data_IF_556286015094
#
_entry.id   IF_556286015094
#
_cell.length_a   1.000
_cell.length_b   1.000
_cell.length_c   1.000
_cell.angle_alpha   90.00
_cell.angle_beta   90.00
_cell.angle_gamma   90.00
#
_symmetry.space_group_name_H-M   'P 1'
#
loop_
_entity.id
_entity.type
_entity.pdbx_description
1 polymer ?
#
# COMPACT_ATOMS: atom_id res chain seq x y z
N UNK A 1 15.73 23.09 -3.91
CA UNK A 1 14.24 22.19 -3.88
C UNK A 1 14.63 20.79 -2.76
N UNK A 2 13.56 20.73 -1.39
CA UNK A 2 14.05 20.37 -0.27
C UNK A 2 13.18 18.56 -1.47
N UNK A 3 13.68 17.52 -1.46
CA UNK A 3 13.11 16.33 -2.02
C UNK A 3 12.57 15.97 -0.34
N UNK A 4 11.71 16.20 -0.67
CA UNK A 4 10.70 14.98 0.46
C UNK A 4 10.60 13.70 0.36
N UNK A 5 11.32 13.25 1.89
CA UNK A 5 11.49 12.00 1.68
C UNK A 5 10.54 10.84 1.77
N UNK A 6 9.77 10.87 0.83
CA UNK A 6 8.35 10.09 0.68
C UNK A 6 8.88 8.76 1.39
N UNK A 7 7.90 8.37 2.32
CA UNK A 7 8.35 6.61 2.65
C UNK A 7 7.08 5.85 2.23
N UNK A 8 7.84 4.16 1.71
CA UNK A 8 6.72 3.84 1.20
C UNK A 8 6.69 2.58 1.55
N UNK A 9 5.41 1.80 1.25
CA UNK A 9 5.49 0.11 1.76
C UNK A 9 4.82 -0.86 0.69
N UNK A 10 5.51 -1.67 -0.09
CA UNK A 10 4.82 -2.07 -0.90
C UNK A 10 5.05 -3.39 -1.13
N UNK A 11 4.13 -4.28 -1.80
CA UNK A 11 4.64 -5.79 -2.12
C UNK A 11 5.86 -6.07 -2.78
N UNK A 12 6.66 -6.66 -2.64
CA UNK A 12 7.60 -7.28 -3.45
C UNK A 12 6.87 -8.43 -4.60
N UNK A 13 6.98 -8.31 -5.69
CA UNK A 13 6.58 -9.29 -6.73
C UNK A 13 7.41 -10.74 -7.00
N UNK A 14 6.87 -11.85 -6.65
CA UNK A 14 7.19 -13.08 -6.66
C UNK A 14 8.45 -13.21 -7.18
N UNK A 15 8.74 -12.68 -8.24
CA UNK A 15 10.01 -12.92 -9.64
C UNK A 15 10.41 -11.70 -9.35
N UNK A 16 10.34 -11.35 -8.41
CA UNK A 16 11.93 -9.79 -8.12
C UNK A 16 13.12 -10.62 -7.84
N UNK A 17 14.48 -10.21 -8.71
CA UNK A 17 15.64 -10.32 -8.41
C UNK A 17 16.15 -9.14 -7.36
N UNK A 18 16.90 -10.01 -6.39
CA UNK A 18 17.12 -9.10 -5.64
C UNK A 18 18.58 -10.09 -4.75
N UNK A 19 19.68 -9.16 -4.23
CA UNK A 19 20.66 -9.74 -3.65
C UNK A 19 20.61 -9.28 -1.84
N UNK A 20 20.37 -10.30 -0.61
CA UNK A 20 20.42 -9.74 0.28
C UNK A 20 21.84 -9.14 0.70
N UNK A 21 21.56 -7.95 1.68
CA UNK A 21 22.77 -7.38 1.73
C UNK A 21 23.37 -7.62 3.38
N UNK A 22 22.44 -7.50 4.19
CA UNK A 22 22.33 -7.55 5.72
C UNK A 22 20.79 -8.01 6.33
N UNK A 23 20.78 -9.31 7.01
CA UNK A 23 19.66 -10.06 7.88
C UNK A 23 19.67 -8.63 9.19
N UNK A 24 18.65 -8.64 9.53
CA UNK A 24 18.33 -7.46 11.18
C UNK A 24 17.78 -8.38 11.96
N UNK A 25 18.68 -8.16 13.43
CA UNK A 25 18.03 -8.82 14.41
C UNK A 25 16.67 -8.48 14.83
N UNK A 26 15.65 -9.63 14.96
CA UNK A 26 14.59 -9.43 15.15
C UNK A 26 14.35 -9.73 16.87
N UNK A 27 13.74 -8.51 17.13
CA UNK A 27 13.23 -8.77 18.50
C UNK A 27 12.75 -10.02 19.05
N UNK A 28 13.24 -11.10 19.66
CA UNK A 28 12.51 -11.68 20.40
C UNK A 28 10.79 -11.49 21.19
N UNK A 29 11.11 -10.74 21.50
CA UNK A 29 10.04 -10.72 22.23
C UNK A 29 8.74 -9.75 21.82
N UNK A 30 8.63 -10.09 20.84
CA UNK A 30 7.63 -9.14 20.05
C UNK A 30 6.72 -10.54 19.28
N UNK A 31 5.28 -10.48 19.68
CA UNK A 31 4.55 -11.17 18.44
C UNK A 31 4.10 -10.26 17.94
N UNK A 32 5.09 -9.89 17.24
CA UNK A 32 4.62 -8.91 14.99
C UNK A 32 4.57 -9.75 14.66
N UNK A 33 4.40 -11.03 14.41
CA UNK A 33 4.11 -11.84 13.18
C UNK A 33 5.25 -11.76 12.22
N UNK A 34 6.19 -11.20 12.32
CA UNK A 34 7.74 -10.61 11.04
C UNK A 34 8.52 -11.85 11.51
N UNK A 35 8.94 -12.39 10.66
CA UNK A 35 9.59 -13.84 10.46
C UNK A 35 11.33 -13.27 10.05
N UNK A 36 11.04 -12.57 8.95
CA UNK A 36 12.40 -11.51 8.50
C UNK A 36 12.40 -10.24 8.44
N UNK A 37 13.78 -9.68 8.65
CA UNK A 37 13.97 -8.25 8.54
C UNK A 37 14.77 -8.36 8.04
N UNK A 38 15.13 -7.82 6.67
CA UNK A 38 16.39 -7.74 5.23
C UNK A 38 16.75 -6.81 5.26
N UNK A 39 17.89 -5.53 5.09
CA UNK A 39 18.25 -4.53 3.48
C UNK A 39 19.18 -5.98 2.82
N UNK A 40 18.21 -5.08 1.03
CA UNK A 40 18.30 -6.14 0.08
C UNK A 40 18.58 -5.00 -1.15
N UNK A 41 19.38 -5.36 -2.18
CA UNK A 41 19.61 -4.51 -3.00
C UNK A 41 19.33 -4.87 -4.24
N UNK A 42 18.21 -3.66 -5.41
CA UNK A 42 17.57 -4.34 -5.99
C UNK A 42 18.88 -3.41 -7.52
N UNK A 43 18.60 -3.78 -8.67
CA UNK A 43 19.49 -3.54 -10.14
C UNK A 43 17.88 -2.64 -10.56
N UNK A 44 18.24 -1.22 -10.60
CA UNK A 44 17.58 -0.48 -11.51
C UNK A 44 17.85 0.20 -12.38
N UNK A 45 17.06 -0.02 -13.74
CA UNK A 45 17.67 0.49 -15.06
C UNK A 45 16.58 1.75 -15.07
N UNK A 46 17.90 2.61 -15.56
CA UNK A 46 17.11 4.51 -15.48
C UNK A 46 17.54 4.77 -16.93
N UNK A 47 17.65 5.96 -17.24
CA UNK A 47 18.38 6.42 -19.09
C UNK A 47 19.54 6.44 -18.52
N UNK A 48 20.19 6.52 -17.91
CA UNK A 48 21.76 6.80 -17.66
C UNK A 48 22.53 5.38 -17.35
N UNK A 49 21.79 4.41 -17.31
CA UNK A 49 22.00 2.53 -17.17
C UNK A 49 21.99 1.94 -15.94
N UNK A 50 22.13 1.10 -15.44
CA UNK A 50 21.70 0.39 -14.16
C UNK A 50 22.29 0.69 -12.96
N UNK A 51 21.79 1.39 -12.24
CA UNK A 51 21.97 1.59 -10.66
C UNK A 51 21.84 0.45 -9.37
N UNK A 52 22.55 0.18 -8.55
CA UNK A 52 21.69 -0.30 -7.28
C UNK A 52 20.83 0.36 -6.36
N UNK A 53 20.21 0.01 -6.02
CA UNK A 53 18.90 0.32 -4.75
C UNK A 53 19.21 -0.41 -3.67
N UNK A 54 19.37 0.47 -2.57
CA UNK A 54 19.19 -0.82 -1.34
C UNK A 54 17.83 -0.26 -0.97
N UNK A 55 17.17 -1.22 -0.26
CA UNK A 55 15.28 -1.28 0.50
C UNK A 55 16.03 -2.36 1.51
N UNK A 56 14.72 -1.84 2.38
CA UNK A 56 14.20 -2.80 3.23
C UNK A 56 13.64 -4.27 2.71
N UNK A 57 13.80 -5.21 3.35
CA UNK A 57 12.49 -6.32 3.16
C UNK A 57 11.79 -6.86 4.08
N UNK A 58 10.67 -6.89 4.08
CA UNK A 58 10.55 -7.14 5.84
C UNK A 58 9.06 -8.35 5.42
N UNK A 59 9.48 -9.87 5.80
CA UNK A 59 8.69 -10.95 5.83
C UNK A 59 7.82 -11.15 6.70
N UNK A 60 6.74 -11.17 7.01
CA UNK A 60 5.67 -10.95 7.84
C UNK A 60 4.46 -12.53 7.67
N UNK A 61 4.31 -12.97 8.63
CA UNK A 61 3.21 -14.32 8.87
C UNK A 61 2.22 -13.37 9.18
N UNK A 62 0.67 -13.21 7.87
CA UNK A 62 -0.39 -13.18 9.31
C UNK A 62 -1.11 -14.30 9.22
N UNK A 63 -1.41 -14.35 10.92
CA UNK A 63 -2.02 -15.62 11.94
C UNK A 63 -3.66 -15.77 10.91
N UNK A 64 -4.08 -14.87 10.87
CA UNK A 64 -5.90 -14.89 10.60
C UNK A 64 -5.80 -15.04 9.05
N UNK A 65 -5.25 -14.65 7.97
CA UNK A 65 -4.77 -15.25 6.96
C UNK A 65 -4.34 -16.30 6.45
N UNK A 66 -3.88 -16.84 7.31
CA UNK A 66 -2.76 -17.89 7.45
C UNK A 66 -1.69 -18.01 6.17
N UNK A 67 -1.37 -16.59 6.08
CA UNK A 67 -0.29 -16.51 4.62
C UNK A 67 0.92 -15.55 4.93
N UNK A 68 2.08 -15.66 3.86
CA UNK A 68 3.26 -14.78 4.05
C UNK A 68 3.49 -13.73 3.21
N UNK A 69 3.53 -12.10 3.65
CA UNK A 69 3.48 -11.55 3.21
C UNK A 69 5.46 -10.73 2.93
N UNK A 70 5.48 -10.71 1.97
CA UNK A 70 6.47 -9.44 2.22
C UNK A 70 6.64 -8.21 1.11
N UNK A 71 7.33 -7.59 2.13
CA UNK A 71 7.25 -5.89 1.84
C UNK A 71 8.41 -5.31 1.51
N UNK A 72 8.11 -4.46 0.85
CA UNK A 72 9.39 -3.54 0.42
C UNK A 72 9.25 -2.12 0.74
N UNK A 73 10.41 -1.62 1.31
CA UNK A 73 10.06 0.04 2.07
C UNK A 73 11.89 0.40 2.11
N UNK A 74 11.76 1.67 1.81
CA UNK A 74 13.08 2.82 2.31
C UNK A 74 12.79 3.64 3.60
N UNK A 75 11.98 2.82 4.34
CA UNK A 75 11.57 2.88 6.12
C UNK A 75 12.47 2.76 6.64
N UNK A 76 13.84 2.65 6.78
CA UNK A 76 14.77 1.50 7.54
C UNK A 76 14.74 1.98 8.90
N UNK A 77 14.54 3.20 9.72
CA UNK A 77 14.39 3.28 10.90
C UNK A 77 13.50 3.06 11.77
N UNK A 78 12.35 2.31 10.98
CA UNK A 78 10.62 2.01 11.22
C UNK A 78 10.90 0.60 11.97
N UNK A 79 9.74 0.28 12.71
CA UNK A 79 9.90 -1.03 13.50
C UNK A 79 9.41 -2.02 12.44
N UNK A 80 9.73 -3.11 12.02
CA UNK A 80 9.30 -4.43 11.18
C UNK A 80 7.77 -4.72 11.32
N UNK A 81 7.77 -4.72 12.43
CA UNK A 81 5.64 -4.56 12.82
C UNK A 81 4.99 -3.71 12.42
N UNK A 82 5.42 -2.25 12.55
CA UNK A 82 4.85 -1.18 11.44
C UNK A 82 4.41 -1.18 10.57
N UNK A 83 5.67 -1.56 9.63
CA UNK A 83 5.93 -1.81 8.01
C UNK A 83 4.41 -3.12 7.72
N UNK A 84 4.40 -3.77 8.34
CA UNK A 84 3.35 -4.71 8.41
C UNK A 84 1.93 -3.95 8.47
N UNK A 85 1.98 -2.94 9.59
CA UNK A 85 0.31 -2.92 10.24
C UNK A 85 -0.40 -1.25 9.25
N UNK A 86 0.99 -0.61 8.31
CA UNK A 86 0.98 -0.07 7.31
C UNK A 86 0.33 -0.39 5.95
N UNK A 87 0.34 -1.69 6.08
CA UNK A 87 0.12 -2.31 4.95
C UNK A 87 -1.39 -2.76 4.65
N UNK A 88 -1.66 -3.16 6.05
CA UNK A 88 -2.74 -3.57 6.74
C UNK A 88 -3.74 -2.55 6.44
N UNK A 89 -3.59 -1.15 7.18
CA UNK A 89 -4.66 -0.17 6.83
C UNK A 89 -4.37 0.02 5.52
N UNK A 90 -4.15 0.04 4.62
CA UNK A 90 -3.91 0.26 3.21
C UNK A 90 -4.81 -0.77 3.05
N UNK A 91 -4.93 -1.78 2.93
CA UNK A 91 -6.16 -2.70 2.46
C UNK A 91 -7.73 -2.40 3.60
N UNK A 92 -7.39 -1.68 4.80
CA UNK A 92 -8.93 -1.57 4.88
C UNK A 92 -9.60 -0.53 4.49
N UNK A 93 -8.56 0.77 3.93
CA UNK A 93 -9.01 1.77 2.93
C UNK A 93 -9.50 1.33 1.67
N UNK A 94 -8.63 0.35 0.92
CA UNK A 94 -9.01 -0.31 -0.04
C UNK A 94 -10.57 -0.61 0.03
N UNK A 95 -10.76 -1.85 1.08
CA UNK A 95 -12.25 -2.25 1.57
C UNK A 95 -13.16 -1.01 1.36
N UNK A 96 -12.52 0.10 2.35
CA UNK A 96 -13.60 1.25 2.95
C UNK A 96 -14.28 1.81 1.21
N UNK A 97 -13.03 2.13 0.41
CA UNK A 97 -13.42 2.52 -0.65
C UNK A 97 -14.41 1.73 -1.45
N UNK A 98 -13.92 0.56 -1.26
CA UNK A 98 -15.26 -0.50 -2.36
C UNK A 98 -16.49 -0.42 -1.99
N UNK A 99 -16.79 -0.18 -0.44
CA UNK A 99 -18.09 -0.32 0.17
C UNK A 99 -18.52 1.35 -0.22
N UNK A 100 -18.05 2.60 0.08
CA UNK A 100 -18.43 3.41 -0.84
C UNK A 100 -19.02 3.44 -1.72
N UNK A 101 -18.34 3.12 -2.88
CA UNK A 101 -18.03 2.72 -4.35
C UNK A 101 -19.73 1.78 -4.66
N UNK A 102 -19.61 0.61 -4.12
CA UNK A 102 -20.98 -0.24 -4.36
C UNK A 102 -22.36 0.46 -3.60
N UNK A 103 -22.03 1.00 -2.22
CA UNK A 103 -23.36 1.68 -1.35
C UNK A 103 -23.69 3.17 -1.81
N UNK A 104 -22.98 4.03 -2.92
CA UNK A 104 -23.23 5.22 -3.03
C UNK A 104 -23.01 5.12 -4.75
N UNK A 105 -24.03 4.39 -5.65
CA UNK A 105 -23.87 4.64 -6.72
C UNK A 105 -23.87 5.46 -7.12
N UNK A 106 -22.96 6.38 -7.86
CA UNK A 106 -22.80 7.78 -8.63
C UNK A 106 -23.98 8.01 -9.46
N UNK A 107 -25.04 7.69 -9.86
CA UNK A 107 -26.63 7.76 -10.32
C UNK A 107 -27.14 8.79 -9.98
N UNK A 108 -26.89 9.49 -8.92
CA UNK A 108 -27.70 10.73 -8.06
C UNK A 108 -27.50 11.96 -8.17
N UNK A 109 -25.75 12.01 -8.63
CA UNK A 109 -25.27 13.41 -8.48
C UNK A 109 -25.52 14.05 -10.82
N UNK A 110 -26.09 13.62 -11.47
CA UNK A 110 -25.76 14.28 -12.93
C UNK A 110 -27.40 14.10 -13.13
N UNK A 111 -28.67 14.05 -12.60
CA UNK A 111 -30.13 14.07 -12.71
C UNK A 111 -30.52 15.18 -12.19
N UNK A 112 -30.43 16.01 -11.60
CA UNK A 112 -31.40 17.09 -10.82
C UNK A 112 -31.19 18.57 -11.58
N UNK A 113 -30.66 18.56 -12.65
CA UNK A 113 -30.65 20.19 -12.91
C UNK A 113 -31.03 20.33 -14.75
N UNK A 114 -32.01 19.57 -14.67
CA UNK A 114 -33.17 20.17 -16.14
C UNK A 114 -34.84 19.92 -15.92
N UNK A 115 -35.16 19.68 -14.79
CA UNK A 115 -36.74 19.53 -14.45
C UNK A 115 -37.22 20.07 -13.22
N UNK A 116 -36.38 20.93 -12.84
CA UNK A 116 -37.01 21.70 -11.65
C UNK A 116 -37.59 22.90 -11.96
N UNK A 117 -37.67 23.19 -13.34
CA UNK A 117 -38.78 24.01 -14.02
C UNK A 117 -39.67 23.77 -14.78
N UNK A 118 -40.72 22.81 -14.58
CA UNK A 118 -42.06 22.58 -15.30
C UNK A 118 -43.28 22.85 -14.46
N UNK A 119 -43.33 23.68 -13.95
CA UNK A 119 -45.15 24.23 -13.88
C UNK A 119 -45.47 24.69 -15.20
N UNK A 120 -46.17 23.65 -15.79
CA UNK A 120 -46.67 23.64 -17.07
C UNK A 120 -48.32 23.87 -16.67
N UNK A 121 -48.94 25.56 -17.18
CA UNK A 121 -49.93 25.66 -16.67
C UNK A 121 -50.70 24.81 -17.53
N UNK A 122 -52.37 24.16 -16.90
CA UNK A 122 -53.43 23.64 -17.98
C UNK A 122 -54.33 24.47 -17.08
N UNK A 123 -55.08 25.40 -17.01
CA UNK A 123 -56.17 25.72 -16.40
C UNK A 123 -57.30 25.09 -17.58
N UNK A 124 -58.68 24.67 -17.64
CA UNK A 124 -59.13 23.75 -18.49
C UNK A 124 -59.41 25.06 -19.50
#
# INVERSE_FOLDING_TARGET
MRQTQTGFVTRIKDNAVYGTVTDRELEENIRSGVEKDEIIEIQVKNDNGTKPLKLRKVQFYDRVLKRRFEFLTNLVEMRAGLIAAIYKLRWQIELLCKQLKQYFPVKYFLRNNENAKKYRYTVP
#
